data_IF_759753250007
#
_entry.id   IF_759753250007
#
_cell.length_a   1.000
_cell.length_b   1.000
_cell.length_c   1.000
_cell.angle_alpha   90.00
_cell.angle_beta   90.00
_cell.angle_gamma   90.00
#
_symmetry.space_group_name_H-M   'P 1'
#
loop_
_entity.id
_entity.type
_entity.pdbx_description
1 polymer ?
#
# COMPACT_ATOMS: atom_id res chain seq x y z
N UNK A 1 3.22 10.24 -11.35
CA UNK A 1 2.12 9.03 -11.81
C UNK A 1 1.01 8.97 -10.64
N UNK A 2 0.54 10.17 -10.22
CA UNK A 2 0.03 10.91 -9.54
C UNK A 2 -1.80 10.19 -8.80
N UNK A 3 -2.01 10.02 -7.90
CA UNK A 3 -2.69 9.55 -7.03
C UNK A 3 -4.14 9.30 -8.14
N UNK A 4 -4.26 10.36 -8.75
CA UNK A 4 -5.45 10.09 -9.63
C UNK A 4 -5.72 9.42 -10.23
N UNK A 5 -4.43 8.61 -10.82
CA UNK A 5 -4.56 7.25 -11.73
C UNK A 5 -5.29 6.00 -11.32
N UNK A 6 -4.72 5.81 -9.64
CA UNK A 6 -4.78 4.87 -8.88
C UNK A 6 -6.82 4.71 -8.27
N UNK A 7 -7.13 5.87 -8.24
CA UNK A 7 -8.59 5.92 -7.82
C UNK A 7 -9.19 6.00 -9.40
N UNK A 8 -9.08 5.85 -10.34
CA UNK A 8 -9.42 5.95 -12.04
C UNK A 8 -9.46 4.59 -12.28
N UNK A 9 -8.20 3.88 -12.16
CA UNK A 9 -7.91 2.63 -12.34
C UNK A 9 -9.10 1.28 -11.44
N UNK A 10 -9.54 2.09 -10.16
CA UNK A 10 -10.38 1.55 -8.99
C UNK A 10 -11.95 1.13 -9.71
N UNK A 11 -12.51 2.88 -10.62
CA UNK A 11 -13.23 3.06 -10.90
C UNK A 11 -13.79 2.15 -12.23
N UNK A 12 -12.40 2.07 -12.78
CA UNK A 12 -12.66 1.36 -14.43
C UNK A 12 -12.67 -0.01 -14.18
N UNK A 13 -12.23 -0.74 -12.93
CA UNK A 13 -11.68 -1.99 -12.91
C UNK A 13 -13.57 -2.62 -12.28
N UNK A 14 -14.54 -2.12 -11.72
CA UNK A 14 -15.45 -2.18 -11.11
C UNK A 14 -15.22 -2.50 -9.19
N UNK A 15 -16.17 -3.17 -9.33
CA UNK A 15 -15.65 -3.26 -7.31
C UNK A 15 -14.92 -4.24 -7.14
N UNK A 16 -13.23 -4.18 -6.57
CA UNK A 16 -12.61 -5.29 -6.25
C UNK A 16 -13.66 -6.39 -5.67
N UNK A 17 -12.71 -7.64 -6.33
CA UNK A 17 -13.46 -8.87 -5.62
C UNK A 17 -13.63 -9.16 -3.94
N UNK A 18 -11.99 -8.92 -3.50
CA UNK A 18 -11.89 -9.24 -2.37
C UNK A 18 -10.22 -7.71 -1.89
N UNK A 19 -10.64 -7.41 -0.59
CA UNK A 19 -9.16 -6.50 0.02
C UNK A 19 -8.76 -7.66 0.61
N UNK A 20 -7.19 -7.41 0.29
CA UNK A 20 -6.15 -8.74 0.87
C UNK A 20 -5.18 -8.31 2.15
N UNK A 21 -4.78 -7.16 1.67
CA UNK A 21 -4.17 -6.37 2.86
C UNK A 21 -5.17 -4.54 3.17
N UNK A 22 -5.30 -4.19 3.87
CA UNK A 22 -6.06 -2.90 4.11
C UNK A 22 -5.76 -1.62 4.04
N UNK A 23 -5.31 -0.77 3.69
CA UNK A 23 -4.94 0.74 3.24
C UNK A 23 -4.46 0.84 4.73
N UNK A 24 -3.04 0.95 4.96
CA UNK A 24 -2.37 1.30 5.88
C UNK A 24 -0.98 1.97 5.69
N UNK A 25 -0.32 2.88 6.58
CA UNK A 25 0.67 3.44 6.68
C UNK A 25 1.90 3.18 6.84
N UNK A 26 2.81 2.60 6.07
CA UNK A 26 4.19 1.81 6.05
C UNK A 26 4.99 2.52 6.34
N UNK A 27 5.89 1.13 7.27
CA UNK A 27 7.43 1.82 7.55
C UNK A 27 8.08 2.62 6.92
N UNK A 28 7.91 2.28 5.64
CA UNK A 28 9.00 2.98 4.64
C UNK A 28 8.59 4.75 3.72
N UNK A 29 7.37 4.89 4.28
CA UNK A 29 6.65 5.78 4.19
C UNK A 29 5.76 6.09 3.11
N UNK A 30 5.30 5.33 2.99
CA UNK A 30 4.17 4.50 1.59
C UNK A 30 2.89 4.43 2.34
N UNK A 31 1.77 4.97 2.23
CA UNK A 31 0.42 4.17 2.39
C UNK A 31 -0.15 3.51 0.96
N UNK A 32 -0.73 2.09 1.45
CA UNK A 32 -1.15 1.41 0.25
C UNK A 32 -1.60 0.11 1.09
N UNK A 33 -1.83 -0.31 -0.26
CA UNK A 33 -3.04 -2.25 0.45
C UNK A 33 -2.96 -2.94 -1.14
N UNK A 34 -3.61 -3.79 -0.85
CA UNK A 34 -4.04 -5.03 -1.55
C UNK A 34 -5.25 -5.42 -1.65
N UNK A 35 -5.42 -5.42 -3.28
CA UNK A 35 -6.85 -6.03 -3.80
C UNK A 35 -6.67 -7.25 -4.54
N UNK A 36 -7.81 -7.90 -4.93
CA UNK A 36 -7.85 -8.47 -6.02
C UNK A 36 -9.18 -7.86 -6.71
N UNK A 37 -8.53 -8.10 -8.17
CA UNK A 37 -10.02 -7.79 -9.26
C UNK A 37 -10.96 -9.08 -9.78
N UNK A 38 -11.71 -8.58 -10.10
CA UNK A 38 -12.26 -9.94 -10.78
C UNK A 38 -12.23 -10.83 -11.65
N UNK A 39 -11.19 -10.55 -12.00
CA UNK A 39 -10.12 -11.48 -13.20
C UNK A 39 -9.16 -12.37 -12.46
N UNK A 40 -8.55 -11.64 -11.18
CA UNK A 40 -7.98 -12.23 -10.23
C UNK A 40 -6.80 -11.90 -10.15
N UNK A 41 -6.44 -10.28 -11.03
CA UNK A 41 -5.33 -10.02 -10.74
C UNK A 41 -4.85 -9.34 -9.26
N UNK A 42 -3.57 -9.53 -8.44
CA UNK A 42 -3.19 -8.72 -7.43
C UNK A 42 -2.76 -7.46 -7.88
N UNK A 43 -3.14 -6.49 -7.18
CA UNK A 43 -3.11 -4.85 -7.50
C UNK A 43 -2.52 -4.40 -5.89
N UNK A 44 -1.20 -3.91 -6.19
CA UNK A 44 -0.66 -3.26 -4.84
C UNK A 44 -0.64 -1.64 -5.48
N UNK A 45 -1.86 -0.63 -4.44
CA UNK A 45 -2.20 0.45 -4.92
C UNK A 45 -1.43 1.25 -3.50
N UNK A 46 -0.37 2.49 -3.82
CA UNK A 46 0.38 2.76 -2.62
C UNK A 46 0.67 4.17 -3.04
N UNK A 47 0.79 5.23 -2.52
CA UNK A 47 0.95 6.18 -2.50
C UNK A 47 1.96 6.75 -1.60
N UNK A 48 2.96 7.48 -2.49
CA UNK A 48 4.15 7.86 -1.46
C UNK A 48 3.70 8.86 -0.36
N UNK A 49 3.42 9.39 0.77
CA UNK A 49 3.88 9.90 2.41
C UNK A 49 4.98 10.72 2.37
N UNK A 50 5.89 10.25 2.26
CA UNK A 50 7.02 10.73 3.23
C UNK A 50 8.37 10.10 2.65
N UNK A 51 9.68 10.72 2.12
CA UNK A 51 11.14 10.10 2.14
C UNK A 51 11.72 9.55 3.57
N UNK A 52 11.78 8.15 3.88
CA UNK A 52 12.03 7.88 5.09
C UNK A 52 13.41 7.41 5.07
N UNK A 53 14.60 8.00 5.86
CA UNK A 53 16.08 7.82 5.92
C UNK A 53 16.13 6.11 6.22
N UNK A 54 17.35 5.55 5.72
CA UNK A 54 17.80 4.63 6.08
C UNK A 54 17.65 3.88 7.29
N UNK A 55 17.93 4.66 8.09
CA UNK A 55 18.21 4.51 9.75
C UNK A 55 16.80 4.84 10.46
N UNK A 56 15.71 5.64 10.08
CA UNK A 56 14.30 5.30 10.48
C UNK A 56 13.40 4.39 10.15
N UNK A 57 13.82 4.42 8.90
CA UNK A 57 12.89 2.89 8.27
C UNK A 57 13.86 1.61 9.08
N UNK A 58 15.10 1.47 9.50
CA UNK A 58 15.60 0.25 10.17
C UNK A 58 14.57 0.34 11.54
N UNK A 59 14.78 1.95 12.14
CA UNK A 59 14.01 2.00 13.30
C UNK A 59 12.47 1.68 13.46
N UNK A 60 11.78 1.72 12.71
CA UNK A 60 10.25 1.62 12.60
C UNK A 60 10.02 -0.12 12.26
N UNK A 61 10.81 -0.23 11.32
CA UNK A 61 11.25 -1.80 11.06
C UNK A 61 11.19 -2.70 12.48
N UNK A 62 11.78 -2.07 12.94
CA UNK A 62 12.59 -3.18 14.17
C UNK A 62 11.35 -2.87 15.00
N UNK A 63 10.76 -1.67 15.60
CA UNK A 63 9.34 -1.21 16.14
C UNK A 63 8.41 -2.80 16.33
N UNK A 64 8.50 -2.81 14.68
CA UNK A 64 7.11 -3.40 13.80
C UNK A 64 7.27 -5.03 14.50
N UNK A 65 8.82 -5.22 13.65
CA UNK A 65 8.88 -6.69 14.23
C UNK A 65 9.94 -7.30 14.80
N UNK A 66 10.46 -6.82 15.58
CA UNK A 66 12.02 -6.50 16.36
C UNK A 66 11.30 -7.17 17.88
N UNK A 67 10.32 -7.53 18.23
CA UNK A 67 9.47 -8.10 19.38
C UNK A 67 9.52 -9.52 19.31
N UNK A 68 10.58 -10.13 19.73
CA UNK A 68 10.88 -11.53 20.08
C UNK A 68 10.94 -12.19 21.41
#
# INVERSE_FOLDING_TARGET
MDFFMDILLLLKMGKPKARLRPVADQFYGDRGGKLRDPFGHVWWLATHIEDVSPEEMKARADRLFGGG
#
